data_IF_821017298935
#
_entry.id   IF_821017298935
#
_cell.length_a   1.000
_cell.length_b   1.000
_cell.length_c   1.000
_cell.angle_alpha   90.00
_cell.angle_beta   90.00
_cell.angle_gamma   90.00
#
_symmetry.space_group_name_H-M   'P 1'
#
loop_
_entity.id
_entity.type
_entity.pdbx_description
1 polymer ?
#
# COMPACT_ATOMS: atom_id res chain seq x y z
N UNK A 1 -20.53 31.87 -13.81
CA UNK A 1 -19.53 31.65 -14.77
C UNK A 1 -17.97 32.26 -13.72
N UNK A 2 -17.97 31.98 -12.52
CA UNK A 2 -16.58 32.42 -12.03
C UNK A 2 -15.79 31.38 -11.62
N UNK A 3 -14.68 32.30 -12.11
CA UNK A 3 -13.17 31.62 -11.99
C UNK A 3 -12.85 30.77 -10.43
N UNK A 4 -12.64 30.22 -10.40
CA UNK A 4 -12.26 29.29 -9.26
C UNK A 4 -10.52 29.49 -9.22
N UNK A 5 -10.67 30.88 -8.97
CA UNK A 5 -8.65 31.92 -8.55
C UNK A 5 -8.68 32.19 -7.26
N UNK A 6 -9.81 32.20 -6.52
CA UNK A 6 -9.62 32.76 -5.12
C UNK A 6 -9.69 32.17 -3.83
N UNK A 7 -9.22 30.57 -3.33
CA UNK A 7 -8.78 30.19 -2.40
C UNK A 7 -7.52 29.47 -1.76
N UNK A 8 -6.61 29.98 -2.10
CA UNK A 8 -4.83 29.27 -1.84
C UNK A 8 -4.64 30.59 -0.24
N UNK A 9 -4.99 29.33 1.10
CA UNK A 9 -4.18 29.88 2.11
C UNK A 9 -3.07 31.00 2.08
N UNK A 10 -3.68 32.44 2.37
CA UNK A 10 -2.19 33.46 2.67
C UNK A 10 -1.20 33.20 3.53
N UNK A 11 -1.27 32.02 3.84
CA UNK A 11 -0.17 31.22 4.99
C UNK A 11 1.21 30.83 4.54
N UNK A 12 1.70 30.95 2.64
CA UNK A 12 2.91 30.58 2.60
C UNK A 12 3.92 31.47 2.44
N UNK A 13 3.36 33.33 2.52
CA UNK A 13 4.18 33.93 2.82
C UNK A 13 5.01 34.44 4.52
N UNK A 14 6.24 33.70 4.40
CA UNK A 14 6.96 34.03 5.85
C UNK A 14 7.45 32.87 6.37
N UNK A 15 7.96 31.77 5.79
CA UNK A 15 8.56 30.48 6.30
C UNK A 15 10.02 31.01 6.05
N UNK A 16 10.97 30.99 7.01
CA UNK A 16 12.26 30.89 6.70
C UNK A 16 13.01 29.50 5.95
N UNK A 17 14.16 30.21 5.01
CA UNK A 17 14.13 28.96 3.86
C UNK A 17 14.97 27.89 5.10
N UNK A 18 15.00 27.64 6.16
CA UNK A 18 15.34 26.20 6.82
C UNK A 18 14.59 25.64 7.33
N UNK A 19 12.70 25.70 7.12
CA UNK A 19 11.94 25.26 6.87
C UNK A 19 10.89 24.49 6.32
N UNK A 20 12.04 24.25 4.67
CA UNK A 20 11.70 23.93 3.51
C UNK A 20 11.90 22.12 3.82
N UNK A 21 10.48 21.61 3.58
CA UNK A 21 11.27 19.83 3.64
C UNK A 21 12.20 19.65 2.72
N UNK A 22 12.95 18.48 3.57
CA UNK A 22 14.51 17.90 3.43
C UNK A 22 14.78 17.60 1.89
N UNK A 23 13.11 17.04 1.33
CA UNK A 23 12.76 16.69 0.05
C UNK A 23 12.86 17.20 -0.95
N UNK A 24 12.73 18.73 -0.75
CA UNK A 24 12.45 20.29 -1.72
C UNK A 24 14.48 20.74 -1.81
N UNK A 25 15.04 19.83 -0.51
CA UNK A 25 16.70 20.17 -0.89
C UNK A 25 17.64 19.26 -1.78
N UNK A 26 16.82 17.78 -1.84
CA UNK A 26 17.41 16.53 -2.59
C UNK A 26 17.21 16.84 -4.03
N UNK A 27 15.86 17.82 -4.41
CA UNK A 27 15.59 17.99 -5.68
C UNK A 27 16.79 18.67 -6.84
N UNK A 28 17.69 19.08 -6.39
CA UNK A 28 18.85 19.62 -6.75
C UNK A 28 20.03 19.17 -7.39
N UNK A 29 20.13 17.54 -6.69
CA UNK A 29 21.20 16.84 -6.39
C UNK A 29 21.27 15.94 -7.78
N UNK A 30 20.22 15.82 -8.99
CA UNK A 30 20.22 14.64 -9.56
C UNK A 30 20.80 15.25 -10.90
N UNK A 31 21.77 15.06 -11.61
CA UNK A 31 22.42 15.21 -13.14
C UNK A 31 21.07 13.78 -13.80
N UNK A 32 20.69 14.42 -14.80
CA UNK A 32 19.55 14.34 -15.75
C UNK A 32 17.73 14.30 -14.94
N UNK A 33 17.30 15.62 -15.14
CA UNK A 33 15.92 15.47 -15.06
C UNK A 33 15.24 15.84 -15.89
N UNK A 34 14.61 14.64 -16.39
CA UNK A 34 13.84 14.43 -17.80
C UNK A 34 12.78 15.49 -17.06
N UNK A 35 12.74 16.62 -16.98
CA UNK A 35 11.21 16.99 -16.50
C UNK A 35 10.17 16.87 -17.48
N UNK A 36 9.01 16.25 -16.99
CA UNK A 36 7.67 15.95 -17.64
C UNK A 36 6.50 17.33 -17.39
N UNK A 37 5.98 17.38 -18.22
CA UNK A 37 4.63 18.37 -17.96
C UNK A 37 3.62 17.56 -17.18
N UNK A 38 2.38 18.61 -16.72
CA UNK A 38 1.22 17.32 -16.19
C UNK A 38 1.00 16.63 -17.23
N UNK A 39 0.53 17.46 -18.56
CA UNK A 39 -0.09 16.41 -20.02
C UNK A 39 0.93 15.31 -20.22
N UNK A 40 2.29 15.23 -19.93
CA UNK A 40 2.78 14.23 -20.33
C UNK A 40 2.86 13.00 -19.07
N UNK A 41 2.74 13.46 -17.94
CA UNK A 41 2.54 12.80 -16.68
C UNK A 41 1.17 11.89 -16.54
N UNK A 42 0.18 12.58 -17.23
CA UNK A 42 -1.41 11.96 -17.69
C UNK A 42 -1.35 10.86 -18.39
N UNK A 43 -0.12 10.77 -19.42
CA UNK A 43 -0.18 10.09 -20.05
C UNK A 43 0.79 8.87 -19.76
N UNK A 44 1.51 8.65 -19.26
CA UNK A 44 2.49 7.77 -18.13
C UNK A 44 1.63 7.38 -17.28
N UNK A 45 0.98 8.14 -16.60
CA UNK A 45 -0.04 7.38 -15.99
C UNK A 45 -1.16 6.31 -16.06
N UNK A 46 -1.56 6.62 -17.29
CA UNK A 46 -2.30 5.98 -18.02
C UNK A 46 -1.67 4.57 -18.72
N UNK A 47 -0.38 4.93 -19.14
CA UNK A 47 0.28 3.81 -19.58
C UNK A 47 0.44 2.67 -18.22
N UNK A 48 0.96 3.54 -17.37
CA UNK A 48 1.26 2.43 -15.73
C UNK A 48 -0.09 1.79 -15.40
N UNK A 49 -1.03 2.62 -15.41
CA UNK A 49 -2.58 1.67 -15.06
C UNK A 49 -3.17 0.34 -15.78
N UNK A 50 -3.07 0.91 -17.04
CA UNK A 50 -3.31 0.12 -18.20
C UNK A 50 -2.77 -0.53 -19.30
N UNK A 51 -1.26 -0.47 -19.01
CA UNK A 51 -0.70 -0.89 -20.16
C UNK A 51 -0.28 -0.13 -21.14
N UNK A 52 -0.39 -1.24 -22.34
CA UNK A 52 0.01 -0.38 -23.67
C UNK A 52 -0.82 0.38 -24.42
N UNK A 53 -0.87 1.56 -24.51
CA UNK A 53 -1.69 2.33 -25.17
C UNK A 53 -1.13 2.77 -26.64
N UNK A 54 -2.51 2.96 -27.79
CA UNK A 54 -2.10 3.48 -28.71
C UNK A 54 -2.96 4.68 -28.67
N UNK A 55 -2.37 5.78 -30.21
CA UNK A 55 -2.64 7.13 -29.89
C UNK A 55 -3.96 6.99 -30.01
N UNK A 56 -5.31 6.46 -30.82
CA UNK A 56 -6.38 5.93 -30.60
C UNK A 56 -6.60 6.22 -28.91
N UNK A 57 -6.24 5.14 -28.00
CA UNK A 57 -6.51 5.65 -26.93
C UNK A 57 -6.50 6.56 -25.96
N UNK A 58 -5.15 7.19 -26.22
CA UNK A 58 -5.00 8.63 -25.45
C UNK A 58 -6.16 9.43 -25.57
N UNK A 59 -6.33 9.72 -26.80
CA UNK A 59 -7.62 10.41 -27.29
C UNK A 59 -9.06 9.90 -26.55
N UNK A 60 -9.41 8.73 -26.41
CA UNK A 60 -10.46 8.22 -25.96
C UNK A 60 -10.85 8.53 -24.31
N UNK A 61 -9.43 8.49 -23.49
CA UNK A 61 -8.79 8.64 -22.33
C UNK A 61 -9.00 9.67 -21.91
N UNK A 62 -8.26 11.16 -22.53
CA UNK A 62 -7.66 12.49 -22.15
C UNK A 62 -8.81 13.63 -23.01
N UNK A 63 -8.78 14.71 -22.74
CA UNK A 63 -9.55 15.68 -22.92
C UNK A 63 -8.90 16.75 -24.31
N UNK A 64 -7.55 15.77 -24.31
CA UNK A 64 -7.00 16.63 -25.27
C UNK A 64 -6.86 16.01 -26.59
N UNK A 65 -6.17 17.43 -27.24
CA UNK A 65 -6.28 16.94 -29.13
C UNK A 65 -5.34 16.47 -29.57
N UNK A 66 -5.39 15.84 -30.68
CA UNK A 66 -4.63 14.91 -31.50
C UNK A 66 -3.35 15.11 -31.62
N UNK A 67 -3.19 16.33 -31.82
CA UNK A 67 -1.79 17.14 -32.22
C UNK A 67 -1.36 17.30 -30.83
N UNK A 68 -1.86 18.26 -29.61
CA UNK A 68 -1.20 17.49 -28.06
C UNK A 68 -0.89 16.32 -27.74
N UNK A 69 -1.77 15.02 -27.89
CA UNK A 69 -1.02 13.49 -27.30
C UNK A 69 0.35 13.23 -28.57
N UNK A 70 -0.08 13.91 -29.71
CA UNK A 70 1.53 13.32 -30.61
C UNK A 70 2.39 14.19 -30.13
N UNK A 71 2.32 15.81 -29.17
CA UNK A 71 3.50 16.34 -29.06
C UNK A 71 3.69 15.78 -27.72
N UNK A 72 3.13 14.99 -26.80
CA UNK A 72 3.59 14.61 -25.57
C UNK A 72 3.97 13.28 -25.73
N UNK A 73 3.74 12.39 -26.76
CA UNK A 73 4.31 11.06 -27.06
C UNK A 73 5.50 11.37 -27.58
N UNK A 74 5.77 11.87 -28.38
CA UNK A 74 6.77 12.27 -29.09
C UNK A 74 8.00 12.84 -27.93
N UNK A 75 7.92 13.31 -27.03
CA UNK A 75 8.50 14.60 -26.42
C UNK A 75 8.84 13.28 -25.29
N UNK A 76 7.79 12.46 -24.93
CA UNK A 76 8.16 11.36 -23.97
C UNK A 76 9.12 10.43 -24.70
N UNK A 77 9.07 9.95 -26.12
CA UNK A 77 9.73 9.09 -26.36
C UNK A 77 11.12 9.61 -26.93
N UNK A 78 11.52 10.91 -26.54
CA UNK A 78 12.63 11.58 -26.90
C UNK A 78 13.47 11.62 -25.79
N UNK A 79 12.58 11.46 -24.36
CA UNK A 79 13.08 11.78 -23.18
C UNK A 79 13.46 9.79 -22.54
N UNK A 80 12.66 9.07 -23.28
CA UNK A 80 13.36 7.67 -23.55
C UNK A 80 12.29 7.07 -22.10
N UNK A 81 11.26 8.03 -21.72
CA UNK A 81 10.09 7.12 -20.67
C UNK A 81 9.29 6.47 -21.17
N UNK A 82 9.14 6.29 -22.38
CA UNK A 82 7.78 5.90 -23.18
C UNK A 82 8.93 5.13 -24.65
N UNK A 83 8.14 3.89 -24.68
CA UNK A 83 9.16 3.45 -25.71
C UNK A 83 7.60 3.03 -26.72
N UNK A 84 8.11 2.41 -28.08
CA UNK A 84 6.87 2.41 -28.89
C UNK A 84 6.90 0.60 -29.09
N UNK A 85 6.19 -0.21 -29.23
CA UNK A 85 6.01 -1.08 -29.68
C UNK A 85 5.38 -1.37 -30.80
N UNK A 86 5.21 -2.83 -31.39
CA UNK A 86 4.90 -2.96 -33.10
C UNK A 86 3.57 -3.79 -32.08
N UNK A 87 2.10 -3.46 -32.39
CA UNK A 87 0.75 -4.03 -32.54
C UNK A 87 1.00 -5.73 -32.37
N UNK A 88 0.58 -6.17 -31.66
CA UNK A 88 0.41 -7.79 -31.74
C UNK A 88 -0.89 -8.35 -32.35
N UNK A 89 -2.12 -7.52 -32.21
CA UNK A 89 -3.35 -8.04 -32.12
C UNK A 89 -3.72 -7.60 -34.11
N UNK A 90 -4.12 -8.72 -34.80
CA UNK A 90 -4.81 -8.22 -36.18
C UNK A 90 -6.14 -8.25 -36.35
N UNK A 91 -6.24 -6.36 -36.15
CA UNK A 91 -7.85 -6.30 -36.00
C UNK A 91 -7.92 -5.90 -37.83
N UNK A 92 -7.75 -6.21 -38.69
CA UNK A 92 -8.11 -5.95 -40.43
C UNK A 92 -7.73 -4.55 -40.97
N UNK A 93 -6.81 -3.71 -39.97
CA UNK A 93 -6.34 -2.47 -40.81
C UNK A 93 -4.74 -2.42 -40.16
N UNK A 94 -4.34 -1.18 -40.97
CA UNK A 94 -2.50 -0.74 -40.63
C UNK A 94 -2.09 -0.89 -39.31
N UNK A 95 -1.41 -1.73 -38.74
CA UNK A 95 -0.74 -1.87 -37.54
C UNK A 95 -0.48 -0.77 -36.81
N UNK A 96 -1.43 -0.40 -35.82
CA UNK A 96 -0.89 1.16 -34.93
C UNK A 96 0.08 0.51 -34.08
N UNK A 97 0.95 1.34 -33.49
CA UNK A 97 1.98 1.45 -32.50
C UNK A 97 1.44 1.25 -31.58
N UNK A 98 1.65 0.74 -30.61
CA UNK A 98 1.44 0.93 -28.84
C UNK A 98 2.87 1.63 -28.53
N UNK A 99 2.08 2.17 -26.89
CA UNK A 99 3.34 2.85 -26.54
C UNK A 99 2.87 2.55 -24.96
N UNK A 100 4.04 1.62 -24.47
CA UNK A 100 4.59 1.25 -22.84
C UNK A 100 5.65 2.17 -22.35
N UNK A 101 5.71 1.84 -21.14
CA UNK A 101 7.10 2.54 -20.03
C UNK A 101 8.41 1.69 -20.65
N UNK A 102 9.07 2.48 -20.51
CA UNK A 102 10.68 2.25 -21.09
C UNK A 102 11.41 1.37 -19.47
N UNK A 103 11.06 0.03 -19.38
CA UNK A 103 11.69 -0.69 -18.85
C UNK A 103 13.59 -0.59 -18.17
N UNK A 104 13.84 -0.28 -19.21
CA UNK A 104 15.24 0.02 -19.47
C UNK A 104 16.06 1.36 -18.68
N UNK A 105 15.03 2.27 -18.12
CA UNK A 105 15.54 3.52 -17.87
C UNK A 105 16.26 2.89 -16.01
N UNK A 106 16.18 2.21 -15.83
CA UNK A 106 16.56 1.12 -14.59
C UNK A 106 15.83 0.31 -14.09
N UNK A 107 16.16 -0.09 -12.15
CA UNK A 107 15.68 -0.44 -11.68
C UNK A 107 14.87 -0.08 -10.32
N UNK A 108 13.64 -0.37 -9.91
CA UNK A 108 12.95 -0.10 -8.98
C UNK A 108 12.98 -0.75 -7.74
N UNK A 109 13.03 -0.99 -6.04
CA UNK A 109 13.03 -1.79 -5.09
C UNK A 109 12.30 -1.74 -4.33
N UNK A 110 10.98 -2.54 -4.01
CA UNK A 110 10.19 -2.54 -2.96
C UNK A 110 10.52 -3.08 -1.87
N UNK A 111 10.83 -3.25 -1.06
CA UNK A 111 10.47 -3.42 0.54
C UNK A 111 8.97 -3.22 1.31
N UNK A 112 8.67 -4.27 2.27
CA UNK A 112 8.00 -4.39 2.66
C UNK A 112 8.09 -4.86 4.03
N UNK A 113 8.26 -4.20 5.11
CA UNK A 113 8.75 -4.18 6.48
C UNK A 113 7.97 -4.77 7.22
N UNK A 114 7.39 -5.77 7.26
CA UNK A 114 5.87 -6.11 8.45
C UNK A 114 6.36 -6.39 9.86
N UNK A 115 6.02 -6.16 10.28
CA UNK A 115 5.98 -6.99 12.06
C UNK A 115 6.60 -7.72 12.64
N UNK A 116 6.36 -9.09 11.00
CA UNK A 116 7.25 -10.11 11.40
C UNK A 116 7.81 -10.48 10.65
N UNK A 117 8.00 -9.88 9.51
CA UNK A 117 8.73 -10.37 7.97
C UNK A 117 9.28 -9.22 7.43
N UNK A 118 10.24 -9.53 6.39
CA UNK A 118 10.60 -8.43 5.29
C UNK A 118 10.38 -9.12 3.98
N UNK A 119 10.00 -8.27 3.35
CA UNK A 119 9.79 -8.48 2.03
C UNK A 119 9.84 -8.26 0.76
N UNK A 120 10.80 -8.31 0.30
CA UNK A 120 11.71 -7.49 -0.95
C UNK A 120 11.75 -8.06 -2.79
N UNK A 121 11.36 -6.82 -3.10
CA UNK A 121 11.31 -7.08 -4.39
C UNK A 121 11.78 -6.29 -5.40
N UNK A 122 12.62 -6.62 -6.37
CA UNK A 122 13.52 -5.41 -7.99
C UNK A 122 12.83 -6.04 -8.59
N UNK A 123 12.04 -4.52 -9.26
CA UNK A 123 11.12 -4.21 -10.73
C UNK A 123 12.05 -3.67 -11.74
N UNK A 124 11.95 -4.04 -12.82
CA UNK A 124 12.34 -2.86 -13.91
C UNK A 124 11.53 -1.55 -13.73
N UNK A 125 11.86 -0.67 -14.91
CA UNK A 125 11.02 0.97 -14.81
C UNK A 125 9.52 0.28 -15.43
N UNK A 126 9.28 -0.50 -15.97
CA UNK A 126 7.94 -0.69 -16.04
C UNK A 126 7.09 -1.27 -15.06
N UNK A 127 7.52 -1.76 -13.95
CA UNK A 127 6.91 -2.74 -13.06
C UNK A 127 7.43 -3.90 -13.39
N UNK A 128 7.60 -4.64 -14.05
CA UNK A 128 7.85 -5.80 -14.25
C UNK A 128 9.06 -6.53 -13.19
N UNK A 129 8.47 -7.38 -12.50
CA UNK A 129 9.31 -8.08 -11.96
C UNK A 129 10.24 -8.26 -11.94
N UNK A 130 11.58 -8.83 -11.55
CA UNK A 130 12.91 -9.52 -11.75
C UNK A 130 13.04 -10.49 -10.96
N UNK A 131 13.15 -10.19 -9.53
CA UNK A 131 13.72 -11.01 -8.60
C UNK A 131 12.67 -10.27 -7.62
N UNK A 132 12.68 -11.79 -6.52
CA UNK A 132 11.63 -11.54 -5.18
C UNK A 132 12.39 -12.31 -4.00
N UNK A 133 12.48 -11.80 -2.68
CA UNK A 133 12.78 -12.49 -1.34
C UNK A 133 12.43 -12.36 -0.65
N UNK A 134 11.73 -12.85 0.57
CA UNK A 134 10.87 -12.87 1.79
C UNK A 134 11.82 -13.58 2.85
N UNK A 135 11.67 -13.34 3.78
CA UNK A 135 12.77 -13.92 5.00
C UNK A 135 11.67 -13.17 6.41
N UNK A 136 11.40 -14.30 7.69
CA UNK A 136 10.98 -13.98 8.81
C UNK A 136 11.75 -12.74 9.42
N UNK A 137 11.41 -11.93 10.04
CA UNK A 137 12.09 -10.62 10.80
C UNK A 137 11.19 -9.98 11.93
N UNK A 138 11.91 -9.31 13.25
CA UNK A 138 11.17 -8.59 13.98
C UNK A 138 11.59 -7.18 13.69
N UNK A 139 10.42 -5.93 13.49
CA UNK A 139 10.64 -4.88 14.04
C UNK A 139 11.13 -4.58 15.23
N UNK A 140 11.02 -5.20 16.18
CA UNK A 140 11.25 -5.07 17.34
C UNK A 140 12.85 -5.27 17.71
N UNK A 141 13.54 -5.69 17.01
CA UNK A 141 15.46 -5.51 16.57
C UNK A 141 15.95 -4.59 16.33
N UNK A 142 14.79 -3.33 16.13
CA UNK A 142 15.05 -2.05 16.28
C UNK A 142 15.58 -1.62 14.46
N UNK A 143 15.54 -0.29 13.74
CA UNK A 143 15.94 0.31 13.33
C UNK A 143 16.95 -0.42 12.37
N UNK A 144 18.48 -0.12 13.11
CA UNK A 144 19.67 -0.13 12.26
C UNK A 144 20.00 -1.71 12.08
N UNK A 145 19.36 -2.79 12.92
CA UNK A 145 19.42 -4.31 12.40
C UNK A 145 18.52 -4.37 11.30
N UNK A 146 17.27 -4.00 11.60
CA UNK A 146 16.23 -4.50 10.04
C UNK A 146 16.68 -3.45 8.84
N UNK A 147 17.16 -2.29 9.24
CA UNK A 147 17.84 -1.69 7.51
C UNK A 147 18.94 -2.23 7.27
N UNK A 148 19.84 -1.99 8.19
CA UNK A 148 21.19 -3.00 8.13
C UNK A 148 20.49 -4.68 7.11
N UNK A 149 19.62 -5.25 7.38
CA UNK A 149 19.67 -6.37 7.06
C UNK A 149 18.91 -6.10 5.29
N UNK A 150 17.88 -5.21 5.29
CA UNK A 150 17.20 -5.06 4.49
C UNK A 150 18.47 -4.69 3.29
N UNK A 151 19.24 -3.42 3.63
CA UNK A 151 20.06 -3.30 2.78
C UNK A 151 21.08 -4.47 1.96
N UNK A 152 21.99 -5.30 2.69
CA UNK A 152 22.65 -6.58 2.61
C UNK A 152 21.60 -7.31 1.55
N UNK A 153 20.38 -7.35 2.01
CA UNK A 153 19.67 -8.38 0.99
C UNK A 153 19.54 -7.74 -0.28
N UNK A 154 19.11 -6.46 -0.71
CA UNK A 154 19.21 -6.03 -1.72
C UNK A 154 20.47 -5.90 -2.62
N UNK A 155 21.48 -5.51 -1.50
CA UNK A 155 22.66 -6.30 -2.66
C UNK A 155 22.98 -7.04 -3.35
N UNK A 156 22.69 -8.07 -2.29
CA UNK A 156 22.53 -9.43 -2.13
C UNK A 156 21.78 -9.93 -3.89
N UNK A 157 20.54 -9.37 -3.36
CA UNK A 157 19.77 -9.75 -5.00
C UNK A 157 20.44 -9.25 -6.03
N UNK A 158 20.93 -7.68 -5.95
CA UNK A 158 21.34 -7.01 -7.42
C UNK A 158 22.68 -7.88 -7.61
N UNK A 159 23.64 -8.34 -7.06
CA UNK A 159 24.62 -8.40 -7.24
C UNK A 159 24.27 -10.22 -7.84
N UNK A 160 23.79 -10.82 -7.55
CA UNK A 160 23.33 -12.70 -7.78
C UNK A 160 22.70 -12.69 -8.79
N UNK A 161 21.65 -11.50 -9.29
CA UNK A 161 21.29 -11.43 -10.55
C UNK A 161 21.72 -10.56 -11.69
N UNK A 162 22.98 -10.09 -11.61
CA UNK A 162 23.66 -9.17 -12.60
C UNK A 162 22.94 -7.98 -12.96
N UNK A 163 22.41 -7.47 -12.06
CA UNK A 163 21.87 -6.06 -11.82
C UNK A 163 22.96 -5.11 -11.38
N UNK A 164 23.24 -3.91 -12.08
CA UNK A 164 24.23 -3.18 -11.33
C UNK A 164 23.21 -1.64 -10.66
N UNK A 165 23.67 -2.03 -9.59
CA UNK A 165 23.21 -1.13 -8.26
C UNK A 165 23.47 0.03 -8.81
N UNK A 166 23.99 0.94 -9.53
CA UNK A 166 23.77 2.19 -9.91
C UNK A 166 22.96 2.80 -10.89
N UNK A 167 21.75 1.15 -11.15
CA UNK A 167 20.83 1.60 -12.06
C UNK A 167 19.34 1.71 -11.29
N UNK A 168 19.88 1.02 -10.16
CA UNK A 168 19.14 0.86 -9.17
C UNK A 168 18.41 2.70 -8.39
N UNK A 169 17.27 3.25 -9.29
CA UNK A 169 16.34 4.63 -9.09
C UNK A 169 15.67 5.13 -8.27
N UNK A 170 14.81 3.93 -7.72
CA UNK A 170 14.29 4.32 -6.28
C UNK A 170 13.58 3.04 -5.75
N UNK A 171 13.67 3.40 -4.81
CA UNK A 171 13.36 2.69 -3.59
C UNK A 171 11.83 2.77 -2.38
N UNK A 172 11.36 2.15 -2.26
CA UNK A 172 10.07 2.38 -1.85
C UNK A 172 9.99 1.38 -0.78
N UNK A 173 9.35 2.04 0.58
CA UNK A 173 9.73 1.31 1.90
C UNK A 173 8.37 1.29 2.26
N UNK A 174 7.66 0.35 2.60
CA UNK A 174 6.21 0.06 4.10
C UNK A 174 6.94 0.05 5.29
N UNK A 175 6.37 0.43 5.79
CA UNK A 175 7.18 0.26 7.42
C UNK A 175 5.32 0.17 8.48
N UNK A 176 5.56 -0.73 9.62
CA UNK A 176 4.06 -0.82 10.04
C UNK A 176 4.15 0.19 11.02
N UNK A 177 3.59 1.33 10.87
CA UNK A 177 3.51 2.69 11.93
C UNK A 177 2.39 3.90 10.90
N UNK A 178 2.53 4.58 12.13
CA UNK A 178 2.12 6.09 11.28
C UNK A 178 3.47 6.65 10.83
N UNK A 179 3.86 7.50 9.79
CA UNK A 179 4.84 7.84 8.49
C UNK A 179 4.21 9.31 8.71
N UNK A 180 4.80 10.14 9.27
CA UNK A 180 4.79 11.46 8.74
C UNK A 180 5.54 11.35 7.27
N UNK A 181 4.82 11.26 6.31
CA UNK A 181 5.44 11.50 4.71
C UNK A 181 5.89 12.50 4.08
N UNK A 182 5.68 13.87 4.89
CA UNK A 182 6.24 14.86 4.09
C UNK A 182 8.00 14.87 4.48
N UNK A 183 8.30 13.93 5.42
CA UNK A 183 9.71 13.89 6.11
C UNK A 183 10.45 12.57 6.00
N UNK A 184 8.96 11.81 5.95
CA UNK A 184 9.34 10.30 5.49
C UNK A 184 10.48 9.48 7.13
N UNK A 185 10.01 9.80 7.69
CA UNK A 185 10.02 8.90 9.60
C UNK A 185 8.90 8.61 9.91
N UNK A 186 9.32 7.54 10.85
CA UNK A 186 8.60 6.80 11.56
C UNK A 186 8.00 7.86 12.99
N UNK A 187 6.57 8.16 13.12
CA UNK A 187 6.29 8.94 14.56
C UNK A 187 5.77 8.09 15.17
N UNK A 188 6.29 7.99 16.44
CA UNK A 188 5.59 7.14 18.08
C UNK A 188 4.94 5.75 17.62
N UNK A 189 5.93 4.88 16.83
CA UNK A 189 5.44 3.54 16.62
C UNK A 189 4.42 2.85 17.65
N UNK A 190 3.71 2.30 18.09
CA UNK A 190 3.44 1.40 19.23
C UNK A 190 4.30 0.01 19.50
N UNK A 191 4.83 -0.43 18.72
CA UNK A 191 5.42 -1.61 18.58
C UNK A 191 6.78 -1.55 17.68
N UNK A 192 7.08 -0.36 17.77
CA UNK A 192 8.66 -0.99 16.85
C UNK A 192 9.53 0.16 17.47
N UNK A 193 10.46 -0.05 18.29
CA UNK A 193 11.06 0.18 19.55
C UNK A 193 12.34 0.94 19.07
N UNK A 194 13.06 2.26 19.01
CA UNK A 194 13.83 3.02 18.60
C UNK A 194 13.78 3.49 16.90
N UNK A 195 12.47 3.36 16.33
CA UNK A 195 12.14 3.92 15.19
C UNK A 195 11.42 4.74 15.19
N UNK A 196 11.10 5.85 16.44
CA UNK A 196 10.29 6.98 16.82
C UNK A 196 12.00 8.18 16.25
N UNK A 197 11.48 8.69 15.12
CA UNK A 197 11.59 9.82 14.06
C UNK A 197 13.30 9.18 13.61
N UNK A 198 13.57 8.02 13.51
CA UNK A 198 15.01 7.58 13.06
C UNK A 198 14.91 7.87 11.35
N UNK A 199 16.03 8.18 10.85
CA UNK A 199 16.37 8.80 9.54
C UNK A 199 16.53 7.74 8.60
N UNK A 200 15.23 6.89 8.37
CA UNK A 200 15.09 5.42 7.27
C UNK A 200 15.56 5.63 5.84
N UNK A 201 15.11 7.53 5.46
CA UNK A 201 15.66 7.50 3.86
C UNK A 201 17.06 7.62 3.87
N UNK A 202 17.98 8.40 5.00
CA UNK A 202 19.26 8.48 4.96
C UNK A 202 20.23 7.32 4.90
N UNK A 203 19.68 6.42 6.22
CA UNK A 203 20.05 5.19 6.28
C UNK A 203 20.26 4.68 5.08
N UNK A 204 18.73 4.70 4.32
CA UNK A 204 19.23 3.54 3.00
C UNK A 204 19.70 4.46 1.92
N UNK A 205 19.84 5.44 2.08
CA UNK A 205 20.75 6.07 0.89
C UNK A 205 22.30 6.06 0.84
N UNK A 206 22.47 6.20 2.26
CA UNK A 206 24.33 5.74 2.66
C UNK A 206 24.48 4.47 1.71
N UNK A 207 23.75 3.03 1.28
CA UNK A 207 24.03 2.16 0.73
C UNK A 207 23.76 2.10 -1.12
N UNK A 208 22.71 3.07 -0.97
CA UNK A 208 22.63 3.50 -2.60
C UNK A 208 22.26 4.67 -2.19
N UNK A 209 23.21 5.29 -2.83
CA UNK A 209 23.05 6.69 -3.19
C UNK A 209 22.58 7.31 -4.53
N UNK A 210 22.48 6.40 -5.81
CA UNK A 210 21.89 6.81 -6.74
C UNK A 210 20.70 6.64 -6.57
N UNK A 211 19.46 6.07 -5.54
CA UNK A 211 18.39 5.89 -5.79
C UNK A 211 17.85 7.13 -4.92
N UNK A 212 16.14 7.03 -5.34
CA UNK A 212 15.23 7.80 -4.89
C UNK A 212 15.04 7.31 -3.65
N UNK A 213 14.76 7.25 -2.21
CA UNK A 213 14.00 6.86 -1.43
C UNK A 213 12.60 7.06 -0.65
N UNK A 214 12.17 6.38 -0.34
CA UNK A 214 10.22 7.13 -0.40
C UNK A 214 9.98 6.14 0.56
N UNK A 215 9.25 6.76 1.91
CA UNK A 215 8.70 5.43 2.93
C UNK A 215 7.42 6.36 3.21
N UNK A 216 6.25 4.99 3.33
CA UNK A 216 4.91 5.35 3.57
C UNK A 216 4.98 4.13 4.99
N UNK A 217 3.19 4.33 5.26
CA UNK A 217 2.78 3.41 5.93
C UNK A 217 2.58 2.18 5.31
N UNK A 218 2.68 0.81 5.49
CA UNK A 218 2.24 -0.57 5.13
C UNK A 218 1.25 -0.71 4.56
N UNK A 219 0.45 0.37 5.44
CA UNK A 219 -1.12 -0.05 4.36
C UNK A 219 -1.64 0.41 3.30
N UNK A 220 -0.55 1.80 3.57
CA UNK A 220 -0.82 2.59 2.12
C UNK A 220 -0.11 2.22 1.59
N UNK A 221 1.14 1.39 1.55
CA UNK A 221 1.66 0.80 0.29
C UNK A 221 0.72 -0.54 0.03
N UNK A 222 0.69 -1.46 0.75
CA UNK A 222 -0.26 -2.71 0.27
C UNK A 222 -1.75 -1.61 -0.47
N UNK A 223 -2.38 -0.87 -0.52
CA UNK A 223 -3.58 -0.05 -1.18
C UNK A 223 -2.83 0.32 -2.25
N UNK A 224 -1.64 0.50 -2.54
CA UNK A 224 -1.26 1.38 -3.78
C UNK A 224 -0.62 0.04 -4.58
N UNK A 225 -0.88 -1.29 -4.01
CA UNK A 225 0.17 -2.83 -4.72
C UNK A 225 -1.76 -3.38 -5.81
N UNK A 226 -3.04 -3.00 -4.66
CA UNK A 226 -4.18 -3.34 -4.87
C UNK A 226 -4.45 -2.51 -5.98
N UNK A 227 -4.66 -1.26 -6.32
CA UNK A 227 -4.83 -0.38 -7.56
C UNK A 227 -3.98 -0.64 -8.58
N UNK A 228 -2.68 -1.13 -8.67
CA UNK A 228 -1.88 -1.33 -9.69
C UNK A 228 -2.00 -2.73 -10.38
N UNK A 229 -2.26 -3.91 -9.19
CA UNK A 229 -1.92 -4.82 -9.65
C UNK A 229 -3.19 -5.88 -9.19
N UNK A 230 -3.63 -5.41 -8.74
CA UNK A 230 -4.76 -6.38 -7.68
C UNK A 230 -6.20 -6.11 -8.08
N UNK A 231 -7.44 -6.43 -6.99
CA UNK A 231 -8.76 -6.15 -7.22
C UNK A 231 -8.80 -4.55 -7.52
N UNK A 232 -8.54 -3.67 -7.04
CA UNK A 232 -8.34 -2.25 -6.85
C UNK A 232 -8.28 -1.80 -8.20
N UNK A 233 -7.86 -2.51 -9.36
CA UNK A 233 -7.45 -1.73 -10.99
C UNK A 233 -8.26 -1.41 -11.54
N UNK A 234 -8.23 -0.20 -11.46
CA UNK A 234 -8.91 1.04 -12.23
C UNK A 234 -10.27 1.33 -11.13
N UNK A 235 -10.04 1.72 -10.38
CA UNK A 235 -11.13 1.29 -8.49
C UNK A 235 -10.71 2.74 -8.34
N UNK A 236 -11.47 4.05 -8.92
CA UNK A 236 -10.58 5.44 -8.01
C UNK A 236 -11.02 5.83 -6.52
N UNK A 237 -12.14 4.92 -6.17
CA UNK A 237 -12.51 5.48 -4.45
C UNK A 237 -12.77 3.56 -3.61
N UNK A 238 -11.67 3.92 -3.23
CA UNK A 238 -11.16 2.00 -2.39
C UNK A 238 -10.80 2.32 -1.15
N UNK A 239 -11.20 1.50 -0.12
CA UNK A 239 -11.05 1.11 1.05
C UNK A 239 -9.86 -0.31 1.24
N UNK A 240 -8.58 -0.23 1.24
CA UNK A 240 -7.73 -1.27 1.24
C UNK A 240 -7.74 -1.68 2.90
N UNK A 241 -7.99 -2.71 3.55
CA UNK A 241 -8.20 -3.18 5.20
C UNK A 241 -7.45 -4.22 5.38
N UNK A 242 -6.04 -3.65 5.82
CA UNK A 242 -5.32 -4.75 6.55
C UNK A 242 -5.71 -5.30 8.00
N UNK A 243 -5.66 -6.91 7.89
CA UNK A 243 -6.01 -7.30 9.03
C UNK A 243 -4.56 -8.44 9.14
N UNK A 244 -4.05 -7.73 10.20
CA UNK A 244 -2.88 -8.91 10.59
C UNK A 244 -2.48 -8.58 12.09
N UNK A 245 -1.57 -8.68 12.47
CA UNK A 245 -1.12 -8.47 13.68
C UNK A 245 -1.60 -7.21 14.28
N UNK A 246 -1.54 -6.09 13.59
CA UNK A 246 -2.82 -4.82 13.54
C UNK A 246 -3.73 -4.88 12.83
N UNK A 247 -4.33 -3.62 13.01
CA UNK A 247 -5.51 -3.11 11.96
C UNK A 247 -5.56 -1.91 11.61
N UNK A 248 -5.80 -1.87 10.05
CA UNK A 248 -5.43 -0.10 9.27
C UNK A 248 -6.00 -0.62 8.24
N UNK A 249 -6.36 0.83 7.83
CA UNK A 249 -6.80 1.03 6.48
C UNK A 249 -5.71 1.99 5.46
N UNK A 250 -5.79 1.57 4.23
CA UNK A 250 -5.40 2.61 3.48
C UNK A 250 -6.49 2.95 2.16
N UNK A 251 -6.60 4.26 2.12
CA UNK A 251 -7.69 4.46 1.59
C UNK A 251 -7.21 5.05 0.29
N UNK A 252 -7.78 4.86 -1.10
CA UNK A 252 -7.91 5.35 -2.33
C UNK A 252 -8.87 6.85 -2.79
N UNK A 253 -8.25 7.53 -2.75
CA UNK A 253 -9.63 8.70 -3.28
C UNK A 253 -8.83 9.40 -4.63
N UNK A 254 -9.64 9.33 -5.55
CA UNK A 254 -9.81 9.83 -6.73
C UNK A 254 -8.35 9.10 -8.06
N UNK A 255 -8.21 7.79 -7.39
CA UNK A 255 -7.20 7.27 -7.64
C UNK A 255 -5.97 7.23 -7.31
N UNK A 256 -5.63 8.02 -5.74
CA UNK A 256 -4.84 8.65 -5.54
C UNK A 256 -4.80 8.01 -3.87
N UNK A 257 -3.96 7.63 -2.91
CA UNK A 257 -3.33 7.45 -1.67
C UNK A 257 -3.98 8.91 -0.65
N UNK A 258 -5.18 8.65 0.03
CA UNK A 258 -5.48 9.76 1.05
C UNK A 258 -4.42 9.37 2.11
N UNK A 259 -3.50 10.22 2.52
CA UNK A 259 -2.68 10.18 3.77
C UNK A 259 -3.33 11.33 5.24
N UNK A 260 -4.52 11.98 4.78
CA UNK A 260 -4.74 13.22 5.56
C UNK A 260 -3.52 14.44 6.05
N UNK A 261 -4.04 15.17 6.83
CA UNK A 261 -3.09 16.58 7.14
C UNK A 261 -1.55 15.68 7.35
N UNK A 262 -1.21 14.31 7.99
CA UNK A 262 -0.23 14.54 8.90
C UNK A 262 0.11 12.67 8.53
N UNK A 263 -0.62 12.04 7.59
CA UNK A 263 -0.73 10.77 7.33
C UNK A 263 -1.32 9.85 7.90
N UNK A 264 -1.62 10.06 9.16
CA UNK A 264 -2.30 9.03 9.97
C UNK A 264 -3.73 8.58 9.21
N UNK A 265 -4.15 9.29 8.35
CA UNK A 265 -5.83 8.65 7.68
C UNK A 265 -5.82 6.89 7.28
N UNK A 266 -6.67 6.20 7.97
CA UNK A 266 -6.94 4.89 8.09
C UNK A 266 -6.34 4.31 8.86
N UNK A 267 -5.57 5.11 10.25
CA UNK A 267 -5.69 4.26 11.15
C UNK A 267 -7.26 3.31 12.15
N UNK A 268 -7.65 3.10 11.91
CA UNK A 268 -9.07 2.21 11.66
C UNK A 268 -8.82 1.30 12.55
N UNK A 269 -7.65 0.97 13.14
CA UNK A 269 -7.33 0.36 14.44
C UNK A 269 -7.82 0.71 15.56
N UNK A 270 -7.82 2.03 15.85
CA UNK A 270 -7.76 2.32 17.02
C UNK A 270 -9.14 3.08 17.20
N UNK A 271 -10.08 2.86 16.44
CA UNK A 271 -11.44 3.27 16.74
C UNK A 271 -11.72 2.56 18.14
N UNK A 272 -12.50 2.91 18.70
CA UNK A 272 -13.18 2.52 19.87
C UNK A 272 -14.22 1.30 19.91
N UNK A 273 -14.48 0.19 19.73
CA UNK A 273 -15.47 -0.09 19.51
C UNK A 273 -16.02 -0.89 20.38
N UNK A 274 -15.69 -0.94 21.75
CA UNK A 274 -16.14 -1.94 22.95
C UNK A 274 -16.02 -0.99 24.30
N UNK A 275 -16.79 -0.49 24.80
CA UNK A 275 -16.99 0.78 26.01
C UNK A 275 -17.13 -0.40 27.51
N UNK A 276 -16.57 -0.72 28.41
CA UNK A 276 -14.92 -0.43 28.68
C UNK A 276 -14.64 -1.69 27.98
N UNK A 277 -13.38 -1.50 27.39
CA UNK A 277 -12.87 -2.52 26.42
C UNK A 277 -11.09 -2.66 27.39
N UNK A 278 -10.56 -3.48 26.41
CA UNK A 278 -8.96 -3.91 26.85
C UNK A 278 -8.32 -2.87 26.62
N UNK A 279 -7.27 -2.96 27.52
CA UNK A 279 -6.63 -1.66 26.95
C UNK A 279 -5.07 -2.12 25.71
N UNK A 280 -5.40 -1.18 25.06
CA UNK A 280 -4.63 -0.96 23.96
C UNK A 280 -3.50 -0.44 23.48
N UNK A 281 -2.43 -1.09 23.22
CA UNK A 281 -0.88 -0.60 23.38
C UNK A 281 -0.41 0.68 22.65
N UNK A 282 -1.18 1.62 22.39
CA UNK A 282 -2.16 2.91 21.85
C UNK A 282 -2.16 4.05 22.81
N UNK A 283 -2.66 3.09 24.67
CA UNK A 283 -3.18 4.05 25.26
C UNK A 283 -4.76 3.84 26.00
N UNK A 284 -5.28 3.59 24.51
CA UNK A 284 -6.78 3.77 24.50
C UNK A 284 -7.42 2.32 25.14
N UNK A 285 -8.48 2.43 25.41
CA UNK A 285 -9.57 1.08 25.91
C UNK A 285 -10.37 0.96 24.67
N UNK A 286 -10.73 -0.62 24.65
CA UNK A 286 -11.73 -0.87 23.41
C UNK A 286 -11.25 -0.45 21.98
N UNK A 287 -9.86 -0.30 21.73
CA UNK A 287 -9.82 -0.55 20.00
C UNK A 287 -9.96 -1.62 19.59
N UNK A 288 -10.58 -1.32 18.23
CA UNK A 288 -11.08 -2.02 17.31
C UNK A 288 -9.92 -3.62 17.23
N UNK A 289 -8.63 -3.40 17.38
CA UNK A 289 -7.48 -4.08 17.00
C UNK A 289 -7.11 -5.32 18.05
N UNK A 290 -8.04 -4.50 19.41
CA UNK A 290 -8.13 -5.22 20.79
C UNK A 290 -9.05 -6.72 21.11
N UNK A 291 -9.88 -6.58 19.89
CA UNK A 291 -10.82 -7.21 19.25
C UNK A 291 -11.02 -8.20 18.09
N UNK A 292 -10.48 -7.61 17.52
CA UNK A 292 -10.45 -8.20 15.55
C UNK A 292 -8.79 -8.65 15.18
N UNK A 293 -7.65 -8.29 15.90
CA UNK A 293 -6.66 -8.58 15.34
C UNK A 293 -6.30 -10.05 15.52
N UNK A 294 -5.54 -10.12 14.49
CA UNK A 294 -5.01 -11.81 15.07
C UNK A 294 -4.77 -12.15 16.22
N UNK A 295 -3.57 -11.34 17.18
CA UNK A 295 -3.60 -12.04 18.13
C UNK A 295 -4.60 -11.83 19.72
N UNK A 296 -5.39 -10.99 19.36
CA UNK A 296 -6.93 -10.56 19.79
C UNK A 296 -8.03 -11.72 19.50
N UNK A 297 -7.91 -12.66 18.71
CA UNK A 297 -8.73 -13.76 17.91
C UNK A 297 -8.07 -14.81 18.22
N UNK A 298 -6.93 -15.12 18.25
CA UNK A 298 -5.94 -16.07 18.79
C UNK A 298 -6.15 -16.60 20.51
N UNK A 299 -6.14 -15.50 21.03
CA UNK A 299 -6.39 -14.85 22.66
C UNK A 299 -7.69 -15.32 23.06
N UNK A 300 -8.60 -14.70 22.14
CA UNK A 300 -10.11 -15.18 22.46
C UNK A 300 -10.34 -16.76 22.62
N UNK A 301 -9.72 -17.22 21.21
CA UNK A 301 -10.01 -18.13 21.01
C UNK A 301 -9.34 -19.79 21.86
N UNK A 302 -8.07 -19.12 22.86
CA UNK A 302 -7.49 -20.33 23.53
C UNK A 302 -7.96 -19.73 24.81
N UNK A 303 -8.47 -18.87 25.16
CA UNK A 303 -8.81 -18.47 26.36
C UNK A 303 -10.53 -19.48 26.98
N UNK A 304 -11.09 -19.24 25.73
CA UNK A 304 -12.62 -20.22 25.47
C UNK A 304 -11.99 -21.93 25.68
N UNK A 305 -11.86 -21.92 24.71
CA UNK A 305 -11.10 -23.26 24.66
C UNK A 305 -9.71 -24.26 25.98
N UNK A 306 -9.78 -23.65 26.73
CA UNK A 306 -8.35 -23.97 27.84
C UNK A 306 -9.99 -23.69 29.13
N UNK A 307 -11.22 -23.31 28.87
CA UNK A 307 -12.36 -23.19 29.52
C UNK A 307 -13.48 -24.37 29.26
N UNK A 308 -13.05 -24.98 28.14
CA UNK A 308 -13.29 -26.15 27.56
C UNK A 308 -14.26 -26.66 27.02
N UNK A 309 -14.54 -25.14 26.23
CA UNK A 309 -15.12 -25.08 24.92
C UNK A 309 -14.77 -25.50 23.17
N UNK A 310 -13.37 -26.30 23.33
CA UNK A 310 -12.77 -26.69 22.05
C UNK A 310 -11.50 -27.92 22.49
N UNK A 311 -11.60 -28.95 21.98
CA UNK A 311 -10.99 -29.66 22.51
C UNK A 311 -9.78 -29.74 21.15
N UNK A 312 -10.45 -29.35 19.50
CA UNK A 312 -9.64 -29.02 18.60
C UNK A 312 -8.90 -28.12 18.96
N UNK A 313 -9.43 -26.95 19.38
CA UNK A 313 -8.23 -25.53 19.60
C UNK A 313 -7.22 -26.22 20.43
N UNK A 314 -7.40 -26.83 21.88
CA UNK A 314 -6.20 -26.96 22.61
C UNK A 314 -5.49 -28.04 22.04
N UNK A 315 -5.75 -29.14 20.98
CA UNK A 315 -5.14 -29.86 20.52
C UNK A 315 -4.19 -29.41 19.53
N UNK A 316 -4.62 -28.07 18.86
CA UNK A 316 -3.85 -27.47 18.04
C UNK A 316 -3.06 -26.69 18.55
N UNK A 317 -3.23 -25.87 20.20
CA UNK A 317 -2.37 -24.98 20.75
C UNK A 317 -1.37 -25.86 21.56
N UNK A 318 -1.26 -27.35 22.08
CA UNK A 318 -0.39 -28.05 21.93
C UNK A 318 0.63 -28.70 21.50
N UNK A 319 -0.06 -29.02 19.92
CA UNK A 319 0.73 -29.31 19.03
C UNK A 319 1.70 -28.22 18.34
N UNK A 320 1.10 -27.29 18.39
CA UNK A 320 1.87 -26.17 18.08
C UNK A 320 2.98 -25.63 19.31
N UNK A 321 3.32 -26.45 19.94
CA UNK A 321 4.35 -25.72 21.41
C UNK A 321 3.74 -24.82 22.45
N UNK A 322 2.81 -25.10 22.11
CA UNK A 322 1.99 -24.05 23.29
C UNK A 322 1.49 -22.86 22.50
N UNK A 323 1.55 -22.38 21.39
CA UNK A 323 1.12 -21.62 20.41
C UNK A 323 -0.14 -21.33 19.92
N UNK A 324 -1.33 -20.50 20.30
CA UNK A 324 -2.35 -20.31 19.30
C UNK A 324 -2.40 -19.62 18.13
N UNK A 325 -2.44 -19.83 16.78
CA UNK A 325 -2.64 -18.24 16.19
C UNK A 325 -3.89 -18.17 15.18
N UNK A 326 -4.44 -17.13 14.78
CA UNK A 326 -5.33 -16.61 14.07
C UNK A 326 -5.12 -17.87 12.83
N UNK A 327 -4.61 -18.36 12.34
CA UNK A 327 -4.42 -19.29 11.21
C UNK A 327 -5.26 -20.60 11.81
N UNK A 328 -4.74 -20.95 13.31
CA UNK A 328 -5.61 -22.16 13.67
C UNK A 328 -7.02 -22.25 13.67
N UNK A 329 -7.06 -21.10 14.57
CA UNK A 329 -8.72 -20.67 14.60
C UNK A 329 -9.52 -20.60 13.34
N UNK A 330 -8.61 -20.56 11.82
CA UNK A 330 -9.38 -21.01 10.64
C UNK A 330 -9.47 -22.53 10.16
N UNK A 331 -8.06 -22.69 10.57
CA UNK A 331 -8.28 -24.78 10.45
C UNK A 331 -9.64 -24.86 11.32
N UNK A 332 -9.57 -24.97 12.29
CA UNK A 332 -10.58 -25.38 13.71
C UNK A 332 -12.27 -25.07 12.82
N UNK A 333 -12.20 -23.63 12.95
CA UNK A 333 -13.84 -23.59 12.38
C UNK A 333 -13.71 -24.18 10.43
N UNK A 334 -13.29 -24.54 10.08
CA UNK A 334 -13.35 -25.39 8.68
C UNK A 334 -13.50 -27.05 9.13
N UNK A 335 -13.00 -27.37 10.12
CA UNK A 335 -13.15 -27.75 11.02
C UNK A 335 -14.66 -29.14 11.80
N UNK A 336 -15.62 -27.43 11.79
CA UNK A 336 -16.50 -27.48 12.19
C UNK A 336 -16.55 -27.10 13.70
N UNK A 337 -15.55 -26.48 14.16
CA UNK A 337 -15.38 -26.23 16.14
C UNK A 337 -16.32 -24.95 16.02
N UNK A 338 -17.09 -25.06 16.32
CA UNK A 338 -18.47 -23.76 17.02
C UNK A 338 -17.86 -22.69 17.80
N UNK A 339 -16.44 -23.22 18.79
CA UNK A 339 -16.50 -22.22 19.21
C UNK A 339 -15.53 -21.32 17.87
N UNK A 340 -14.62 -21.37 17.32
CA UNK A 340 -13.27 -20.81 16.10
C UNK A 340 -14.67 -20.13 15.07
N UNK A 341 -15.59 -21.05 14.80
CA UNK A 341 -16.72 -20.27 13.94
C UNK A 341 -17.53 -19.45 14.86
N UNK A 342 -17.66 -19.38 16.17
CA UNK A 342 -18.24 -18.11 16.72
C UNK A 342 -17.30 -16.62 16.84
N UNK A 343 -15.95 -16.88 17.54
CA UNK A 343 -14.86 -16.38 17.28
C UNK A 343 -14.81 -15.29 15.84
N UNK A 344 -14.58 -16.42 14.86
CA UNK A 344 -14.04 -15.64 13.58
C UNK A 344 -15.75 -14.80 13.01
N UNK A 345 -16.70 -14.77 13.85
CA UNK A 345 -17.98 -14.00 13.23
C UNK A 345 -18.09 -13.02 14.14
N UNK A 346 -17.73 -13.08 15.46
CA UNK A 346 -17.94 -11.79 16.27
C UNK A 346 -16.65 -11.00 15.94
N UNK A 347 -15.60 -11.77 15.22
CA UNK A 347 -14.36 -10.41 14.76
C UNK A 347 -14.77 -9.78 13.33
N UNK A 348 -15.14 -10.76 12.69
CA UNK A 348 -15.66 -10.11 11.43
C UNK A 348 -16.96 -8.99 11.45
N UNK A 349 -17.59 -9.45 12.75
CA UNK A 349 -18.56 -8.45 13.33
C UNK A 349 -18.46 -6.85 13.56
N UNK A 350 -17.01 -6.95 14.43
CA UNK A 350 -16.56 -5.67 14.91
C UNK A 350 -15.82 -5.05 13.52
N UNK A 351 -15.41 -5.53 12.84
CA UNK A 351 -14.72 -5.46 11.73
C UNK A 351 -15.57 -4.54 10.73
N UNK A 352 -16.91 -5.36 10.76
CA UNK A 352 -18.06 -4.41 9.41
C UNK A 352 -18.39 -3.91 10.18
N UNK A 353 -19.18 -3.07 11.61
CA UNK A 353 -19.68 -2.20 12.02
C UNK A 353 -18.64 -0.98 12.20
N UNK A 354 -17.17 -0.91 12.19
CA UNK A 354 -16.34 0.16 11.71
C UNK A 354 -16.25 0.20 10.33
N UNK A 355 -16.24 -0.66 9.43
CA UNK A 355 -16.48 -0.50 8.28
C UNK A 355 -17.56 0.72 7.23
N UNK A 356 -18.96 0.26 8.13
CA UNK A 356 -20.00 0.46 7.94
C UNK A 356 -20.19 1.94 8.07
N UNK A 357 -19.44 2.94 9.21
CA UNK A 357 -19.20 3.66 9.45
C UNK A 357 -18.45 4.26 8.72
N UNK A 358 -17.26 3.85 7.83
CA UNK A 358 -16.26 4.15 6.85
C UNK A 358 -17.46 4.46 5.41
N UNK A 359 -18.27 3.46 5.04
CA UNK A 359 -18.78 3.57 4.00
C UNK A 359 -19.65 4.59 3.83
N UNK A 360 -20.65 5.07 4.60
CA UNK A 360 -21.57 5.77 5.15
C UNK A 360 -20.52 7.21 5.37
N UNK A 361 -19.74 7.58 5.41
CA UNK A 361 -18.74 8.36 5.45
C UNK A 361 -17.90 8.76 3.91
N UNK A 362 -17.30 8.09 3.58
CA UNK A 362 -16.35 7.84 2.61
C UNK A 362 -17.10 7.58 1.30
N UNK A 363 -18.33 6.86 1.49
CA UNK A 363 -18.75 6.50 0.19
C UNK A 363 -18.18 5.06 -1.07
N UNK A 364 -16.92 4.36 -1.04
CA UNK A 364 -16.44 3.73 -1.42
C UNK A 364 -16.60 2.72 -2.50
N UNK A 365 -16.24 2.71 -3.96
CA UNK A 365 -16.68 1.59 -4.73
C UNK A 365 -16.21 0.20 -4.37
N UNK A 366 -15.25 0.28 -3.69
CA UNK A 366 -14.93 -1.25 -3.20
C UNK A 366 -14.39 -1.20 -2.09
N UNK A 367 -14.30 -2.00 -0.91
CA UNK A 367 -13.60 -3.20 -0.07
C UNK A 367 -12.68 -3.73 0.08
N UNK A 368 -11.58 -3.87 -0.33
CA UNK A 368 -10.55 -4.78 -0.57
C UNK A 368 -10.17 -5.27 1.09
N UNK A 369 -10.07 -6.79 1.62
CA UNK A 369 -9.61 -7.05 2.57
C UNK A 369 -8.33 -7.75 2.38
N UNK A 370 -7.35 -7.56 3.06
CA UNK A 370 -5.83 -8.23 3.05
C UNK A 370 -5.60 -8.45 4.52
N UNK A 371 -3.70 -8.66 4.30
CA UNK A 371 -3.60 -8.91 5.13
C UNK A 371 -3.73 -10.66 6.20
N UNK A 372 -3.00 -11.21 7.07
CA UNK A 372 -2.63 -12.68 7.64
C UNK A 372 -4.15 -13.50 7.66
N UNK A 373 -4.90 -12.35 8.48
CA UNK A 373 -6.16 -13.25 9.03
C UNK A 373 -7.28 -13.25 7.78
N UNK A 374 -6.73 -12.55 6.97
CA UNK A 374 -8.08 -12.80 5.79
C UNK A 374 -7.78 -13.89 5.22
N UNK A 375 -7.15 -14.89 5.81
CA UNK A 375 -7.01 -16.45 5.34
C UNK A 375 -7.93 -17.40 6.48
N UNK A 376 -8.37 -16.76 7.33
CA UNK A 376 -9.71 -17.49 8.04
C UNK A 376 -10.84 -17.72 6.66
N UNK A 377 -10.53 -17.43 5.69
CA UNK A 377 -11.58 -17.46 4.18
C UNK A 377 -12.89 -16.89 4.80
N UNK A 378 -13.81 -17.48 4.12
CA UNK A 378 -15.28 -16.50 3.69
C UNK A 378 -15.81 -16.61 4.69
N UNK A 379 -16.22 -16.83 6.21
CA UNK A 379 -16.85 -17.10 7.27
C UNK A 379 -16.47 -15.55 7.20
N UNK A 380 -15.43 -15.47 7.89
CA UNK A 380 -14.78 -13.70 8.06
C UNK A 380 -15.30 -12.76 7.35
N UNK A 381 -15.71 -13.18 6.01
CA UNK A 381 -15.53 -12.05 5.14
C UNK A 381 -17.41 -11.83 4.62
N UNK A 382 -18.02 -12.84 4.85
CA UNK A 382 -19.14 -13.03 5.06
C UNK A 382 -19.54 -12.20 6.15
N UNK A 383 -18.88 -12.29 7.25
CA UNK A 383 -19.43 -11.98 8.82
C UNK A 383 -19.48 -10.27 8.77
N UNK A 384 -17.89 -9.79 7.69
CA UNK A 384 -18.32 -8.12 7.12
C UNK A 384 -19.06 -7.50 6.48
N UNK A 385 -19.34 -8.40 5.19
CA UNK A 385 -20.51 -8.14 4.65
C UNK A 385 -21.77 -7.88 5.03
N UNK A 386 -22.47 -8.85 6.08
CA UNK A 386 -23.20 -8.58 7.00
C UNK A 386 -23.37 -7.39 7.94
N UNK A 387 -22.67 -7.82 8.52
CA UNK A 387 -22.16 -6.29 9.13
C UNK A 387 -22.47 -5.21 8.75
N UNK A 388 -21.52 -4.63 7.75
CA UNK A 388 -21.51 -3.32 6.33
C UNK A 388 -22.72 -3.30 5.76
N UNK A 389 -23.12 -4.21 5.63
CA UNK A 389 -24.96 -4.06 4.74
C UNK A 389 -26.22 -4.06 5.58
N UNK A 390 -25.99 -4.81 6.67
CA UNK A 390 -27.08 -4.45 7.58
C UNK A 390 -27.01 -2.76 8.24
N UNK A 391 -26.04 -2.21 8.19
CA UNK A 391 -26.02 -0.85 9.10
C UNK A 391 -25.16 0.24 8.35
N UNK A 392 -25.15 0.04 6.86
CA UNK A 392 -24.79 1.02 6.05
C UNK A 392 -26.26 1.61 5.07
N UNK A 393 -26.27 2.89 4.63
CA UNK A 393 -27.58 2.94 4.10
C UNK A 393 -27.62 2.46 2.39
N UNK A 394 -28.51 1.79 2.28
CA UNK A 394 -28.81 1.37 0.96
C UNK A 394 -28.41 1.81 -0.30
N UNK A 395 -28.05 3.50 -0.27
CA UNK A 395 -27.70 4.16 -1.64
C UNK A 395 -25.81 3.37 -1.59
N UNK A 396 -25.50 3.84 -0.04
CA UNK A 396 -23.92 3.84 -0.38
C UNK A 396 -23.53 2.29 -0.58
N UNK A 397 -24.24 1.16 -0.27
CA UNK A 397 -23.89 -0.18 -0.64
C UNK A 397 -24.55 -1.03 -1.78
N UNK A 398 -25.14 -0.18 -2.63
CA UNK A 398 -26.55 -1.16 -3.85
C UNK A 398 -24.96 -1.57 -4.62
N UNK A 399 -23.85 -0.85 -4.53
CA UNK A 399 -23.11 -0.76 -6.02
C UNK A 399 -21.53 -1.39 -5.21
N UNK A 400 -21.62 -1.41 -3.92
CA UNK A 400 -20.43 -1.64 -3.31
C UNK A 400 -19.81 -3.12 -3.54
N UNK A 401 -18.15 -3.38 -3.63
CA UNK A 401 -18.23 -3.95 -3.69
C UNK A 401 -16.99 -4.68 -2.22
N UNK A 402 -17.19 -5.67 -1.81
CA UNK A 402 -16.20 -6.23 -0.39
C UNK A 402 -15.56 -7.60 -0.83
N UNK A 403 -14.08 -7.26 -1.13
CA UNK A 403 -13.64 -8.81 -1.57
C UNK A 403 -12.20 -8.66 -1.12
N UNK A 404 -11.80 -10.31 -0.88
CA UNK A 404 -10.38 -10.41 -0.97
C UNK A 404 -9.34 -9.50 -1.80
N UNK A 405 -8.15 -9.14 -0.96
CA UNK A 405 -6.92 -8.85 -1.75
C UNK A 405 -6.77 -10.36 -3.15
N UNK A 406 -6.48 -9.45 -4.02
CA UNK A 406 -6.19 -10.95 -5.53
C UNK A 406 -4.77 -11.14 -5.27
N UNK A 407 -3.89 -10.50 -5.30
CA UNK A 407 -2.26 -10.38 -5.10
C UNK A 407 -1.81 -10.47 -3.51
N UNK A 408 -3.05 -10.65 -2.95
CA UNK A 408 -2.80 -11.39 -1.36
C UNK A 408 -1.66 -10.81 -0.80
N UNK A 409 -0.05 -11.52 -0.31
CA UNK A 409 1.15 -11.23 0.53
C UNK A 409 2.04 -10.65 -0.31
N UNK A 410 1.84 -10.48 -1.94
CA UNK A 410 2.19 -9.26 -2.18
C UNK A 410 1.99 -7.75 -2.77
N UNK A 411 0.79 -7.60 -1.93
CA UNK A 411 0.21 -6.29 -2.16
C UNK A 411 1.72 -4.79 -1.20
N UNK A 412 2.33 -5.33 -0.61
CA UNK A 412 2.87 -4.77 -0.20
C UNK A 412 4.53 -4.57 -0.83
N UNK A 413 4.59 -5.55 -1.59
CA UNK A 413 6.03 -5.31 -2.45
C UNK A 413 6.20 -4.32 -3.64
N UNK A 414 4.61 -5.28 -4.31
CA UNK A 414 4.26 -4.22 -5.53
C UNK A 414 3.83 -2.93 -5.03
N UNK A 415 3.06 -2.57 -3.88
CA UNK A 415 2.69 -1.40 -3.48
C UNK A 415 3.74 -0.52 -3.55
N UNK A 416 5.45 -0.84 -2.85
CA UNK A 416 6.49 -0.18 -2.51
C UNK A 416 7.35 0.01 -4.03
N UNK A 417 7.36 -1.09 -5.30
CA UNK A 417 7.75 -0.66 -6.24
C UNK A 417 7.03 0.74 -6.85
N UNK A 418 5.51 0.62 -6.56
CA UNK A 418 4.81 1.61 -7.12
C UNK A 418 4.78 3.16 -6.44
N UNK A 419 5.25 3.01 -4.88
CA UNK A 419 5.45 4.53 -4.54
C UNK A 419 6.83 4.84 -4.94
N UNK A 420 7.81 3.69 -5.20
CA UNK A 420 8.70 4.79 -5.75
C UNK A 420 8.71 4.87 -6.91
N UNK A 421 8.30 4.74 -7.54
CA UNK A 421 7.64 5.09 -9.19
C UNK A 421 6.87 6.24 -9.12
N UNK A 422 6.18 6.82 -8.35
CA UNK A 422 5.08 7.52 -8.10
C UNK A 422 6.15 8.83 -7.52
N UNK A 423 6.76 8.23 -6.70
CA UNK A 423 7.68 9.54 -6.33
C UNK A 423 8.88 10.49 -7.25
N UNK A 424 8.83 9.10 -8.38
CA UNK A 424 10.00 9.70 -9.07
C UNK A 424 9.34 10.48 -9.99
N UNK A 425 8.16 10.02 -10.67
CA UNK A 425 7.63 11.20 -11.61
C UNK A 425 6.74 12.02 -10.89
N UNK A 426 6.68 12.74 -9.08
CA UNK A 426 6.26 13.28 -8.84
C UNK A 426 7.30 14.25 -8.66
N UNK A 427 8.72 13.74 -8.99
CA UNK A 427 9.66 14.82 -8.64
C UNK A 427 10.37 15.76 -10.06
N UNK A 428 9.76 14.51 -11.26
CA UNK A 428 9.65 15.07 -12.54
C UNK A 428 8.75 15.97 -13.64
N UNK A 429 8.35 16.67 -12.22
CA UNK A 429 7.28 17.93 -12.98
C UNK A 429 7.85 19.12 -12.65
N UNK A 430 8.45 19.89 -13.66
CA UNK A 430 9.04 21.22 -13.57
C UNK A 430 8.01 21.90 -13.62
N UNK A 431 8.36 22.79 -12.48
CA UNK A 431 7.25 23.80 -12.40
C UNK A 431 7.21 25.03 -13.18
N UNK A 432 6.36 24.61 -14.18
CA UNK A 432 6.19 25.41 -15.36
C UNK A 432 5.63 26.90 -14.73
N UNK A 433 6.19 28.05 -13.96
CA UNK A 433 5.97 28.93 -13.12
C UNK A 433 5.35 29.60 -14.95
#
# INVERSE_FOLDING_TARGET
MGTLREVLPKRLKGIPSQDKPIWLHQAEALPHRNFITSSEKELVDLVRTYGEFTKADFVTYTDYSRTKITSCIDSLLNKKIIIANKATEYSGGRRSKTFGLNGNLGYLAGVDIGATSIDLEIADFSGRLLVRYAEPASVKDGPIKVLGRVCSLLEKMLSENNLSSEKLTGIGIGVPGPVDFSVGTVVSPPIMPGWDRYPVIQTVQQWFPSANVVVDNDVNVMALGEINQGAGKRIPNLIFVKIGTGIGAGIICEGRIYRGSSGCAGDIGHISVNKPGLLCPCGNQGCLETVAAGPAIADRALKAAQAGRSPILLNLYEKNGTILRAEDVGIAAREGDALAIEVIRESGQFIGDVLASLVNFYNPEMIVIGGAVSNLGNLLLSSIRQAVLHRSLPLATRDLKIVFSEIGPDAGVIGAVNLAMDYIFSMSIGSTS
#
